data_IF_903498081922
#
_entry.id   IF_903498081922
#
_cell.length_a   1.000
_cell.length_b   1.000
_cell.length_c   1.000
_cell.angle_alpha   90.00
_cell.angle_beta   90.00
_cell.angle_gamma   90.00
#
_symmetry.space_group_name_H-M   'P 1'
#
loop_
_entity.id
_entity.type
_entity.pdbx_description
1 polymer ?
#
# COMPACT_ATOMS: atom_id res chain seq x y z
N UNK A 1 -38.03 19.87 -62.82
CA UNK A 1 -39.47 18.33 -62.92
C UNK A 1 -39.35 17.59 -61.31
N UNK A 2 -40.67 18.27 -60.72
CA UNK A 2 -40.75 17.88 -59.08
C UNK A 2 -39.58 18.21 -57.91
N UNK A 3 -40.32 19.25 -57.34
CA UNK A 3 -41.20 19.83 -56.47
C UNK A 3 -40.60 19.02 -55.05
N UNK A 4 -40.59 19.40 -53.53
CA UNK A 4 -40.91 20.23 -52.46
C UNK A 4 -40.05 20.79 -51.93
N UNK A 5 -39.84 21.51 -50.39
CA UNK A 5 -40.60 22.51 -50.14
C UNK A 5 -40.32 23.41 -48.86
N UNK A 6 -40.69 24.59 -48.78
CA UNK A 6 -40.69 25.53 -48.27
C UNK A 6 -39.52 26.00 -46.84
N UNK A 7 -38.96 27.11 -46.86
CA UNK A 7 -39.90 28.35 -46.19
C UNK A 7 -39.58 28.29 -44.77
N UNK A 8 -39.00 29.42 -44.07
CA UNK A 8 -39.27 30.79 -43.69
C UNK A 8 -37.76 31.34 -43.27
N UNK A 9 -38.29 32.38 -43.04
CA UNK A 9 -36.94 33.71 -43.44
C UNK A 9 -37.11 34.07 -41.92
N UNK A 10 -35.59 35.00 -41.67
CA UNK A 10 -35.35 35.27 -40.36
C UNK A 10 -35.65 36.24 -39.50
N UNK A 11 -35.52 36.59 -38.38
CA UNK A 11 -35.46 38.19 -37.63
C UNK A 11 -34.92 38.31 -36.20
N UNK A 12 -33.90 38.58 -36.24
CA UNK A 12 -33.05 39.79 -34.70
C UNK A 12 -32.97 38.98 -34.05
N UNK A 13 -31.97 38.69 -33.07
CA UNK A 13 -31.41 38.79 -31.52
C UNK A 13 -30.70 39.87 -31.09
N UNK A 14 -31.06 40.38 -30.54
CA UNK A 14 -30.91 41.26 -29.60
C UNK A 14 -29.49 41.20 -28.65
N UNK A 15 -28.71 41.85 -28.66
CA UNK A 15 -27.44 42.25 -27.69
C UNK A 15 -28.22 42.04 -26.09
N UNK A 16 -27.70 40.80 -25.18
CA UNK A 16 -27.59 40.38 -24.26
C UNK A 16 -25.91 40.15 -22.97
N UNK A 17 -25.67 41.23 -22.43
CA UNK A 17 -24.42 41.53 -21.72
C UNK A 17 -24.84 40.11 -20.63
N UNK A 18 -23.95 39.48 -20.47
CA UNK A 18 -23.71 38.22 -19.71
C UNK A 18 -22.44 38.98 -18.36
N UNK A 19 -23.23 39.43 -17.00
CA UNK A 19 -22.37 39.35 -15.77
C UNK A 19 -22.08 37.86 -15.68
N UNK A 20 -20.24 37.62 -15.35
CA UNK A 20 -19.78 36.42 -14.90
C UNK A 20 -20.05 36.39 -13.54
N UNK A 21 -20.70 35.70 -12.76
CA UNK A 21 -21.24 35.28 -11.64
C UNK A 21 -20.04 34.65 -11.48
N UNK A 22 -18.97 34.72 -10.51
CA UNK A 22 -18.03 33.44 -9.68
C UNK A 22 -18.48 32.83 -8.97
N UNK A 23 -18.87 31.49 -9.16
CA UNK A 23 -19.64 30.80 -8.45
C UNK A 23 -18.23 29.95 -8.31
N UNK A 24 -17.91 30.79 -6.87
CA UNK A 24 -16.42 29.84 -6.28
C UNK A 24 -17.29 28.82 -5.20
N UNK A 25 -16.75 27.32 -5.37
CA UNK A 25 -17.25 26.26 -4.60
C UNK A 25 -16.74 27.09 -3.07
N UNK A 26 -17.36 27.24 -2.26
CA UNK A 26 -16.58 27.14 -0.99
C UNK A 26 -16.57 25.71 -0.29
N UNK A 27 -15.78 25.15 0.07
CA UNK A 27 -15.48 23.55 0.32
C UNK A 27 -15.95 23.92 1.59
N UNK A 28 -16.62 23.71 2.28
CA UNK A 28 -17.43 23.44 3.46
C UNK A 28 -16.59 21.97 4.20
N UNK A 29 -15.36 22.04 4.93
CA UNK A 29 -15.49 21.02 5.59
C UNK A 29 -16.52 21.71 6.83
N UNK A 30 -17.52 20.35 6.84
CA UNK A 30 -17.98 19.76 7.66
C UNK A 30 -17.81 19.11 8.28
N UNK A 31 -17.01 19.70 9.70
CA UNK A 31 -17.32 18.34 10.71
C UNK A 31 -18.95 18.39 11.49
N UNK A 32 -19.10 16.94 10.28
CA UNK A 32 -20.38 16.81 10.85
C UNK A 32 -19.93 15.89 12.13
N UNK A 33 -20.71 16.28 13.00
CA UNK A 33 -21.42 15.50 14.25
C UNK A 33 -21.73 14.22 13.77
N UNK A 34 -20.89 13.28 13.32
CA UNK A 34 -21.53 11.87 12.99
C UNK A 34 -21.74 11.26 14.33
N UNK A 35 -22.94 11.32 14.63
CA UNK A 35 -24.22 10.51 15.50
C UNK A 35 -23.75 9.18 15.37
N UNK A 36 -23.89 8.06 16.00
CA UNK A 36 -23.38 6.90 16.61
C UNK A 36 -23.26 6.03 15.50
N UNK A 37 -22.32 5.44 14.96
CA UNK A 37 -22.38 4.89 13.72
C UNK A 37 -22.89 3.26 13.55
N UNK A 38 -23.86 3.11 12.86
CA UNK A 38 -24.95 1.94 12.87
C UNK A 38 -24.66 1.01 11.59
N UNK A 39 -24.37 -0.39 11.60
CA UNK A 39 -24.26 -1.31 10.82
C UNK A 39 -24.80 -2.54 11.19
N UNK A 40 -24.71 -3.60 10.39
CA UNK A 40 -24.91 -5.39 10.47
C UNK A 40 -23.83 -5.87 10.19
N UNK A 41 -22.74 -6.42 11.22
CA UNK A 41 -21.50 -7.42 10.70
C UNK A 41 -21.81 -8.52 10.84
N UNK A 42 -23.28 -9.05 10.80
CA UNK A 42 -23.52 -10.54 10.32
C UNK A 42 -25.12 -10.39 9.91
N UNK A 43 -25.72 -11.50 9.46
CA UNK A 43 -27.20 -11.72 9.28
C UNK A 43 -27.98 -11.43 10.86
N UNK A 44 -28.87 -10.72 10.83
CA UNK A 44 -29.60 -10.93 12.10
C UNK A 44 -28.75 -9.93 13.52
N UNK A 45 -28.05 -9.54 13.10
CA UNK A 45 -27.40 -8.22 14.28
C UNK A 45 -26.82 -6.75 13.75
N UNK A 46 -27.36 -5.75 14.81
CA UNK A 46 -27.50 -4.75 14.27
C UNK A 46 -26.37 -4.54 15.66
N UNK A 47 -25.26 -3.34 14.96
CA UNK A 47 -24.15 -2.63 15.60
C UNK A 47 -24.47 -1.47 15.96
N UNK A 48 -24.34 -0.41 17.29
CA UNK A 48 -24.52 1.16 17.36
C UNK A 48 -22.86 1.23 17.92
N UNK A 49 -22.20 1.76 17.66
CA UNK A 49 -20.68 2.24 18.45
C UNK A 49 -20.71 3.13 17.91
N UNK A 50 -19.60 4.08 18.98
CA UNK A 50 -19.73 5.34 19.47
C UNK A 50 -18.18 5.15 20.32
N UNK A 51 -17.45 7.03 19.61
CA UNK A 51 -16.44 7.02 20.72
C UNK A 51 -16.50 7.77 22.02
N UNK A 52 -16.25 6.99 22.72
CA UNK A 52 -16.14 8.00 24.24
C UNK A 52 -15.09 8.80 24.45
N UNK A 53 -15.32 9.84 25.43
CA UNK A 53 -14.24 10.52 25.69
C UNK A 53 -13.32 10.39 26.14
N UNK A 54 -12.81 9.22 26.74
CA UNK A 54 -11.75 8.78 26.81
C UNK A 54 -10.91 7.58 25.48
N UNK A 55 -11.41 7.95 24.35
CA UNK A 55 -10.91 7.48 23.24
C UNK A 55 -11.41 6.28 22.91
N UNK A 56 -12.04 5.15 23.76
CA UNK A 56 -12.18 4.11 23.94
C UNK A 56 -13.69 4.24 23.02
N UNK A 57 -14.47 3.25 22.38
CA UNK A 57 -15.20 2.60 21.32
C UNK A 57 -15.98 2.00 22.35
N UNK A 58 -17.75 2.71 22.64
CA UNK A 58 -18.73 1.94 23.65
C UNK A 58 -19.75 1.41 22.31
N UNK A 59 -19.39 -0.19 22.16
CA UNK A 59 -20.29 -1.27 21.28
C UNK A 59 -21.45 -1.94 21.79
N UNK A 60 -22.62 -1.49 21.17
CA UNK A 60 -23.65 -2.27 21.59
C UNK A 60 -24.34 -3.23 20.43
N UNK A 61 -24.85 -4.72 20.54
CA UNK A 61 -24.80 -5.74 19.75
C UNK A 61 -26.25 -5.62 19.91
N UNK A 62 -26.98 -5.83 19.24
CA UNK A 62 -29.01 -5.79 19.25
C UNK A 62 -29.07 -7.04 18.31
N UNK A 63 -29.58 -8.12 19.04
CA UNK A 63 -30.72 -8.05 19.98
C UNK A 63 -30.53 -8.83 21.04
N UNK A 64 -29.32 -9.27 20.91
CA UNK A 64 -28.40 -9.69 22.21
C UNK A 64 -28.48 -8.83 23.33
N UNK A 65 -28.57 -7.20 23.17
CA UNK A 65 -28.32 -6.70 24.20
C UNK A 65 -26.64 -6.13 24.48
N UNK A 66 -25.89 -7.09 23.92
CA UNK A 66 -24.13 -7.27 24.46
C UNK A 66 -23.39 -5.66 24.69
N UNK A 67 -22.86 -5.25 25.34
CA UNK A 67 -21.67 -4.34 25.19
C UNK A 67 -20.50 -4.72 25.36
N UNK A 68 -19.78 -4.02 24.35
CA UNK A 68 -18.24 -4.48 24.44
C UNK A 68 -17.69 -2.77 24.42
N UNK A 69 -16.10 -2.67 24.99
CA UNK A 69 -15.65 -1.21 25.02
C UNK A 69 -14.22 -2.21 24.56
N UNK A 70 -13.95 -0.80 23.59
CA UNK A 70 -12.80 -1.40 22.74
C UNK A 70 -12.03 -0.37 22.48
N UNK A 71 -10.28 -0.54 22.41
CA UNK A 71 -9.98 0.97 22.00
C UNK A 71 -10.26 1.23 20.96
N UNK A 72 -9.88 2.32 20.50
CA UNK A 72 -10.09 3.11 19.35
C UNK A 72 -8.97 3.57 18.85
N UNK A 73 -8.79 4.18 18.18
CA UNK A 73 -7.21 4.55 17.50
C UNK A 73 -6.90 6.14 17.70
N UNK A 74 -7.45 6.28 18.92
CA UNK A 74 -7.57 8.47 19.20
C UNK A 74 -6.42 9.08 18.53
N UNK A 75 -6.73 10.32 18.27
CA UNK A 75 -5.44 11.48 17.81
C UNK A 75 -5.49 12.45 19.18
N UNK A 76 -4.86 13.04 19.07
CA UNK A 76 -4.19 13.65 20.18
C UNK A 76 -5.26 14.01 21.17
N UNK A 77 -6.62 14.66 20.74
CA UNK A 77 -7.64 15.12 21.62
C UNK A 77 -8.54 13.95 21.94
N UNK A 78 -8.37 12.99 21.62
CA UNK A 78 -9.28 11.54 21.81
C UNK A 78 -10.27 10.83 20.81
N UNK A 79 -10.12 11.64 20.00
CA UNK A 79 -11.16 11.51 19.00
C UNK A 79 -10.61 9.84 17.66
N UNK A 80 -11.72 9.42 17.20
CA UNK A 80 -11.61 8.28 16.29
C UNK A 80 -13.31 8.63 15.39
N UNK A 81 -12.87 8.44 14.02
CA UNK A 81 -13.57 8.41 12.61
C UNK A 81 -13.97 7.13 12.79
N UNK A 82 -15.55 6.49 12.98
CA UNK A 82 -15.55 5.33 12.67
C UNK A 82 -16.30 5.01 11.45
N UNK A 83 -15.29 4.02 11.23
CA UNK A 83 -16.50 3.48 9.59
C UNK A 83 -16.97 1.89 9.54
N UNK A 84 -17.91 1.38 8.76
CA UNK A 84 -18.22 0.39 8.54
C UNK A 84 -17.22 -0.57 7.08
N UNK A 85 -16.51 -1.11 7.20
CA UNK A 85 -15.68 -1.50 5.80
C UNK A 85 -15.50 -2.91 5.77
N UNK A 86 -15.48 -3.65 4.76
CA UNK A 86 -15.72 -5.12 4.57
C UNK A 86 -13.80 -5.22 3.89
N UNK A 87 -12.88 -5.63 4.97
CA UNK A 87 -11.82 -5.81 4.90
C UNK A 87 -11.32 -6.79 4.81
N UNK A 88 -11.85 -7.83 5.30
CA UNK A 88 -11.69 -9.46 4.83
C UNK A 88 -12.11 -9.95 3.29
N UNK A 89 -13.08 -9.37 2.90
CA UNK A 89 -13.79 -9.44 1.63
C UNK A 89 -14.75 -10.27 1.48
N UNK A 90 -15.43 -10.94 3.18
CA UNK A 90 -16.50 -12.37 2.91
C UNK A 90 -17.80 -11.73 3.09
N UNK A 91 -18.32 -10.35 2.78
CA UNK A 91 -19.42 -9.43 2.46
C UNK A 91 -20.08 -8.76 4.06
N UNK A 92 -19.51 -8.67 4.53
CA UNK A 92 -19.41 -8.37 6.18
C UNK A 92 -18.81 -7.35 6.39
N UNK A 93 -19.07 -6.25 7.08
CA UNK A 93 -17.87 -5.13 7.55
C UNK A 93 -17.61 -5.89 8.73
N UNK A 94 -16.37 -4.88 8.90
CA UNK A 94 -15.51 -4.82 10.01
C UNK A 94 -15.61 -3.33 10.64
N UNK A 95 -16.00 -3.38 11.96
CA UNK A 95 -16.14 -2.37 12.88
C UNK A 95 -14.55 -1.12 13.04
N UNK A 96 -14.35 0.20 12.27
CA UNK A 96 -13.26 0.89 11.90
C UNK A 96 -12.91 1.52 12.80
N UNK A 97 -11.86 1.75 13.68
CA UNK A 97 -11.33 3.15 13.85
C UNK A 97 -10.47 4.34 13.48
N UNK A 98 -10.18 5.49 12.98
CA UNK A 98 -9.35 6.03 12.13
C UNK A 98 -9.26 7.50 13.31
N UNK A 99 -7.87 7.64 13.33
CA UNK A 99 -7.39 8.90 13.44
C UNK A 99 -5.82 9.54 12.88
N UNK A 100 -5.92 10.85 12.61
CA UNK A 100 -4.60 11.44 12.56
C UNK A 100 -3.66 11.54 13.50
N UNK A 101 -2.31 10.60 13.43
CA UNK A 101 -1.41 10.85 14.15
C UNK A 101 -0.02 11.25 14.15
N UNK A 102 0.03 12.60 14.27
CA UNK A 102 0.80 13.59 13.69
C UNK A 102 0.59 14.50 12.53
N UNK A 103 1.34 14.78 11.54
CA UNK A 103 0.89 15.35 10.95
C UNK A 103 0.39 14.72 9.49
N UNK A 104 0.70 13.20 9.10
CA UNK A 104 0.70 12.61 7.75
C UNK A 104 0.67 11.26 8.11
N UNK A 105 0.04 10.56 9.25
CA UNK A 105 -0.09 9.35 9.66
C UNK A 105 -1.60 9.26 9.76
N UNK A 106 -1.84 7.93 9.95
CA UNK A 106 -3.56 7.71 10.54
C UNK A 106 -3.13 6.22 11.00
N UNK A 107 -3.19 6.17 12.55
CA UNK A 107 -3.49 5.26 13.01
C UNK A 107 -5.00 4.32 13.13
N UNK A 108 -4.99 3.25 12.78
CA UNK A 108 -6.21 2.36 12.45
C UNK A 108 -6.30 1.10 13.43
N UNK A 109 -7.28 1.29 14.18
CA UNK A 109 -7.65 -0.25 14.45
C UNK A 109 -9.02 -0.71 14.03
N UNK A 110 -8.88 -1.95 13.67
CA UNK A 110 -9.54 -2.78 12.88
C UNK A 110 -10.41 -3.85 14.35
N UNK A 111 -11.71 -4.35 14.19
CA UNK A 111 -12.53 -5.30 14.88
C UNK A 111 -13.44 -6.18 13.52
N UNK A 112 -13.50 -7.32 14.19
CA UNK A 112 -13.78 -8.37 13.19
C UNK A 112 -14.90 -8.95 14.11
N UNK A 113 -16.10 -9.28 13.56
CA UNK A 113 -17.09 -9.89 14.34
C UNK A 113 -17.02 -11.23 14.22
N UNK A 114 -17.12 -11.86 15.69
CA UNK A 114 -17.09 -13.29 15.76
C UNK A 114 -18.58 -14.02 15.81
N UNK A 115 -19.15 -14.43 14.68
CA UNK A 115 -20.15 -14.86 14.95
C UNK A 115 -20.72 -15.75 16.09
N UNK A 116 -19.71 -16.70 16.10
CA UNK A 116 -19.94 -17.94 16.99
C UNK A 116 -19.74 -17.56 18.46
N UNK A 117 -18.86 -16.30 18.63
CA UNK A 117 -18.78 -15.55 20.21
C UNK A 117 -19.83 -14.67 20.14
N UNK A 118 -20.46 -13.90 19.56
CA UNK A 118 -20.99 -12.76 18.81
C UNK A 118 -20.26 -11.79 19.44
N UNK A 119 -18.98 -11.79 19.28
CA UNK A 119 -18.37 -10.06 19.84
C UNK A 119 -17.11 -9.90 18.48
N UNK A 120 -16.86 -8.44 18.56
CA UNK A 120 -15.82 -8.18 18.14
C UNK A 120 -14.84 -8.54 18.75
N UNK A 121 -13.22 -8.92 17.62
CA UNK A 121 -12.04 -8.63 17.99
C UNK A 121 -11.50 -8.49 17.31
N UNK A 122 -9.74 -7.33 18.11
CA UNK A 122 -9.07 -6.89 17.44
C UNK A 122 -8.98 -7.25 16.47
N UNK A 123 -8.60 -6.96 15.07
CA UNK A 123 -7.69 -7.85 13.92
C UNK A 123 -6.13 -7.63 13.76
N UNK A 124 -5.67 -8.50 13.90
CA UNK A 124 -3.67 -8.32 14.43
C UNK A 124 -3.30 -9.09 12.66
N UNK A 125 -2.46 -8.48 12.39
CA UNK A 125 -1.39 -9.10 11.32
C UNK A 125 -0.31 -9.49 12.18
N UNK A 126 0.00 -10.98 11.01
CA UNK A 126 0.93 -11.81 12.13
C UNK A 126 2.24 -11.59 10.95
N UNK A 127 3.03 -10.29 10.87
CA UNK A 127 4.22 -10.01 10.26
C UNK A 127 5.74 -10.51 10.60
N UNK A 128 5.77 -11.13 11.08
CA UNK A 128 6.95 -11.87 11.53
C UNK A 128 8.25 -10.80 11.93
N UNK A 129 7.86 -9.93 12.05
CA UNK A 129 9.09 -8.61 12.22
C UNK A 129 9.73 -8.24 11.20
N UNK A 130 8.80 -8.45 9.69
CA UNK A 130 9.25 -7.92 8.63
C UNK A 130 8.15 -6.84 8.55
N UNK A 131 7.36 -6.05 8.92
CA UNK A 131 6.28 -4.78 9.13
C UNK A 131 7.47 -3.83 8.80
N UNK A 132 7.12 -3.14 8.19
CA UNK A 132 7.23 -1.62 8.10
C UNK A 132 6.85 -0.49 9.02
N UNK A 133 5.11 -0.95 9.06
CA UNK A 133 4.52 0.37 9.48
C UNK A 133 3.64 -0.27 10.62
N UNK A 134 3.94 -0.94 10.93
CA UNK A 134 3.41 -1.67 12.84
C UNK A 134 1.65 -2.05 12.30
N UNK A 135 1.40 -1.54 13.40
CA UNK A 135 0.00 -1.57 13.50
C UNK A 135 -0.96 -1.30 12.56
N UNK A 136 -1.25 -1.16 11.34
CA UNK A 136 -1.51 -1.07 9.97
C UNK A 136 -1.91 0.52 9.90
N UNK A 137 -1.18 1.41 10.17
CA UNK A 137 -1.28 3.01 9.54
C UNK A 137 -1.68 2.76 8.22
N UNK A 138 -2.41 3.75 8.49
CA UNK A 138 -3.17 4.38 6.66
C UNK A 138 -3.47 3.27 6.16
N UNK A 139 -4.58 2.60 6.45
CA UNK A 139 -4.70 1.57 5.88
C UNK A 139 -5.68 1.49 5.34
N UNK A 140 -5.70 0.75 3.52
CA UNK A 140 -6.86 1.15 2.46
C UNK A 140 -6.70 -0.04 1.64
N UNK A 141 -8.35 -0.55 1.37
CA UNK A 141 -8.92 -2.44 0.80
C UNK A 141 -8.67 -2.28 -0.65
N UNK A 142 -7.90 -3.18 -1.62
CA UNK A 142 -8.13 -3.45 -2.91
C UNK A 142 -9.03 -4.50 -2.56
N UNK A 143 -9.83 -4.35 -3.00
CA UNK A 143 -11.53 -5.82 -2.87
C UNK A 143 -11.03 -6.36 -4.41
N UNK A 144 -10.23 -5.67 -5.73
CA UNK A 144 -10.13 -6.42 -6.83
C UNK A 144 -8.99 -7.23 -6.66
N UNK A 145 -7.82 -6.68 -5.90
CA UNK A 145 -6.79 -7.73 -5.53
C UNK A 145 -6.95 -8.52 -4.28
N UNK A 146 -8.08 -8.26 -2.92
CA UNK A 146 -8.10 -8.92 -2.04
C UNK A 146 -6.48 -8.81 -1.10
N UNK A 147 -6.22 -7.43 -0.96
CA UNK A 147 -5.22 -7.01 -0.22
C UNK A 147 -5.62 -5.52 0.42
N UNK A 148 -4.84 -5.51 1.63
CA UNK A 148 -5.56 -4.35 2.13
C UNK A 148 -3.47 -3.79 2.40
N UNK A 149 -3.28 -2.48 2.18
CA UNK A 149 -2.23 -1.26 1.52
C UNK A 149 -2.13 -0.79 2.96
N UNK A 150 -1.08 -0.79 4.37
CA UNK A 150 -0.81 -0.23 5.27
C UNK A 150 0.34 1.01 4.45
N UNK A 151 0.02 2.07 4.58
CA UNK A 151 1.13 2.90 4.26
C UNK A 151 1.19 4.05 5.48
N UNK A 152 2.56 4.64 5.91
CA UNK A 152 3.01 5.27 7.16
C UNK A 152 4.56 6.06 6.48
N UNK A 153 4.37 6.72 7.26
CA UNK A 153 5.95 7.78 7.24
C UNK A 153 6.79 7.58 8.46
N UNK A 154 7.96 7.05 8.31
CA UNK A 154 9.09 7.48 9.29
C UNK A 154 10.07 7.89 8.77
N UNK A 155 10.40 9.18 10.20
CA UNK A 155 11.29 10.09 9.56
C UNK A 155 11.38 10.50 8.06
N UNK A 156 12.17 10.87 7.01
CA UNK A 156 11.97 11.30 5.63
C UNK A 156 11.13 10.45 4.49
N UNK A 157 11.01 9.31 5.03
CA UNK A 157 10.74 8.14 4.07
C UNK A 157 9.46 7.43 4.60
N UNK A 158 8.43 7.10 2.83
CA UNK A 158 7.55 6.57 3.45
C UNK A 158 7.70 5.05 3.22
N UNK A 159 6.70 4.14 3.68
CA UNK A 159 6.97 2.78 3.51
C UNK A 159 5.44 2.37 3.42
N UNK A 160 5.39 1.84 2.72
CA UNK A 160 4.27 -0.01 2.19
C UNK A 160 4.27 -0.78 3.02
N UNK A 161 3.20 -1.43 3.86
CA UNK A 161 3.26 -3.18 3.53
C UNK A 161 1.42 -3.37 2.91
N UNK A 162 1.79 -4.83 2.47
CA UNK A 162 0.98 -5.35 1.78
C UNK A 162 0.68 -6.41 3.22
N UNK A 163 -1.16 -6.74 2.91
CA UNK A 163 -1.46 -7.58 3.61
C UNK A 163 -2.34 -8.39 2.60
N UNK A 164 -2.40 -10.13 3.70
CA UNK A 164 -3.35 -10.78 2.62
C UNK A 164 -3.63 -11.36 3.86
N UNK A 165 -5.23 -12.12 3.97
CA UNK A 165 -6.00 -13.36 4.20
C UNK A 165 -5.28 -14.46 3.92
N UNK A 166 -5.48 -15.50 4.88
CA UNK A 166 -4.99 -16.90 5.01
C UNK A 166 -6.30 -17.50 5.85
N UNK A 167 -7.36 -17.83 5.30
CA UNK A 167 -8.16 -17.90 6.38
C UNK A 167 -8.91 -16.99 7.21
N UNK A 168 -9.14 -16.73 8.45
CA UNK A 168 -9.27 -15.75 9.23
C UNK A 168 -7.70 -14.83 10.33
N UNK A 169 -6.53 -15.31 9.47
CA UNK A 169 -5.13 -14.75 9.63
C UNK A 169 -5.22 -13.70 8.75
N UNK A 170 -5.05 -12.40 9.20
CA UNK A 170 -4.49 -11.41 7.86
C UNK A 170 -2.99 -11.95 8.44
N UNK A 171 -1.75 -11.69 7.65
CA UNK A 171 -0.51 -11.73 7.14
C UNK A 171 -0.19 -11.08 6.21
N UNK A 172 1.42 -10.37 6.68
CA UNK A 172 2.16 -9.68 6.00
C UNK A 172 2.04 -10.20 4.93
N UNK A 173 2.06 -10.00 3.62
CA UNK A 173 2.08 -10.56 2.18
C UNK A 173 3.71 -10.07 1.56
N UNK A 174 3.83 -8.55 1.34
CA UNK A 174 4.67 -7.94 0.74
C UNK A 174 4.77 -6.82 1.82
N UNK A 175 6.52 -6.72 1.97
CA UNK A 175 6.83 -5.43 2.44
C UNK A 175 7.98 -4.97 1.70
N UNK A 176 8.37 -3.55 2.05
CA UNK A 176 8.91 -2.37 1.08
C UNK A 176 10.26 -2.41 2.31
N UNK A 177 11.38 -2.50 1.81
CA UNK A 177 12.74 -2.18 2.50
C UNK A 177 13.86 -1.02 1.72
N UNK A 178 13.30 0.34 2.11
CA UNK A 178 13.95 1.19 0.95
C UNK A 178 15.67 1.65 1.38
N UNK A 179 15.71 1.43 0.05
CA UNK A 179 17.33 1.65 -0.03
C UNK A 179 18.36 2.08 0.36
N UNK A 180 19.05 2.66 0.71
CA UNK A 180 20.06 3.69 1.05
C UNK A 180 21.67 3.39 0.53
N UNK A 181 22.08 3.15 -1.03
CA UNK A 181 22.75 2.87 -1.98
C UNK A 181 23.24 3.92 -2.36
N UNK A 182 24.84 3.69 -2.28
CA UNK A 182 25.50 5.15 -2.56
C UNK A 182 26.04 5.16 -3.94
N UNK A 183 27.35 6.06 -4.03
CA UNK A 183 27.89 6.08 -5.61
C UNK A 183 28.48 4.79 -6.12
N UNK A 184 29.12 4.17 -5.04
CA UNK A 184 29.30 2.49 -6.22
C UNK A 184 28.49 1.73 -6.90
N UNK A 185 27.23 1.86 -6.48
CA UNK A 185 26.02 1.27 -6.88
C UNK A 185 26.03 1.83 -8.17
N UNK A 186 25.68 3.28 -8.47
CA UNK A 186 25.92 4.00 -9.82
C UNK A 186 26.89 3.92 -10.44
N UNK A 187 28.34 3.87 -10.45
CA UNK A 187 29.44 3.30 -11.05
C UNK A 187 29.32 2.22 -11.21
N UNK A 188 28.55 0.90 -10.48
CA UNK A 188 28.44 -0.43 -11.35
C UNK A 188 27.59 -0.62 -12.21
N UNK A 189 26.15 0.23 -12.10
CA UNK A 189 25.03 -0.26 -12.87
C UNK A 189 24.00 1.35 -13.13
N UNK A 190 23.40 0.90 -14.39
CA UNK A 190 22.69 2.40 -14.96
C UNK A 190 21.41 1.74 -15.33
N UNK A 191 20.45 2.62 -14.28
CA UNK A 191 19.05 2.47 -14.95
C UNK A 191 18.28 3.11 -15.71
N UNK A 192 17.20 3.02 -16.31
CA UNK A 192 16.58 4.44 -16.80
C UNK A 192 15.59 4.85 -15.34
N UNK A 193 15.66 5.97 -14.72
CA UNK A 193 14.84 6.74 -14.25
C UNK A 193 13.63 7.19 -14.67
N UNK A 194 12.18 7.25 -13.99
CA UNK A 194 11.26 7.68 -14.22
C UNK A 194 11.04 8.85 -13.52
N UNK A 195 9.99 9.79 -13.92
CA UNK A 195 10.44 11.60 -13.17
C UNK A 195 9.24 11.38 -12.08
N UNK A 196 9.00 9.87 -11.54
CA UNK A 196 7.73 10.10 -10.35
C UNK A 196 8.70 8.42 -9.71
N UNK A 197 9.99 8.07 -9.63
CA UNK A 197 10.66 6.98 -9.20
C UNK A 197 11.05 7.52 -7.95
N UNK A 198 10.69 7.14 -6.87
CA UNK A 198 10.97 6.96 -5.90
C UNK A 198 12.67 6.51 -5.32
N UNK A 199 13.38 6.43 -4.20
CA UNK A 199 14.21 5.45 -3.87
C UNK A 199 14.27 4.31 -4.15
N UNK A 200 14.83 3.33 -4.50
CA UNK A 200 15.06 2.04 -4.77
C UNK A 200 14.57 1.69 -3.29
N UNK A 201 13.48 -0.16 -3.53
CA UNK A 201 13.53 -0.27 -2.51
C UNK A 201 13.83 -2.20 -2.47
N UNK A 202 13.94 -2.62 -1.96
CA UNK A 202 14.00 -4.48 -1.90
C UNK A 202 12.78 -4.30 -1.14
N UNK A 203 12.15 -5.43 -2.15
CA UNK A 203 9.68 -5.83 -2.59
C UNK A 203 10.63 -7.55 -2.15
N UNK A 204 9.54 -7.65 -0.89
CA UNK A 204 9.82 -9.15 -0.32
C UNK A 204 8.46 -9.51 -0.48
N UNK A 205 7.82 -10.68 -1.02
CA UNK A 205 6.75 -11.26 -1.00
C UNK A 205 7.05 -12.66 0.13
N UNK A 206 5.75 -12.91 0.96
CA UNK A 206 5.91 -13.63 2.13
C UNK A 206 4.63 -15.04 1.99
N UNK A 207 4.73 -15.62 2.16
CA UNK A 207 3.93 -16.68 2.84
C UNK A 207 3.35 -16.44 4.65
N UNK A 208 2.24 -17.18 4.58
CA UNK A 208 1.74 -16.42 5.76
C UNK A 208 1.99 -17.48 6.85
N UNK A 209 3.30 -18.35 7.02
CA UNK A 209 4.80 -19.19 7.82
C UNK A 209 5.78 -17.52 8.36
N UNK A 210 5.28 -16.47 7.09
CA UNK A 210 6.52 -15.61 7.05
C UNK A 210 7.82 -15.82 6.39
N UNK A 211 7.21 -17.13 5.58
CA UNK A 211 8.81 -17.55 4.41
C UNK A 211 8.76 -16.67 3.45
N UNK A 212 9.95 -16.00 3.00
CA UNK A 212 10.20 -15.05 2.11
C UNK A 212 10.25 -16.33 0.87
N UNK A 213 9.42 -15.71 -0.05
CA UNK A 213 9.10 -16.59 -1.31
C UNK A 213 9.46 -15.73 -2.45
N UNK A 214 9.68 -14.51 -2.81
CA UNK A 214 9.98 -13.47 -3.90
C UNK A 214 11.25 -12.54 -3.10
N UNK A 215 12.22 -12.29 -4.12
CA UNK A 215 12.55 -10.62 -3.56
C UNK A 215 13.20 -10.10 -5.02
N UNK A 216 12.63 -8.75 -4.95
CA UNK A 216 13.26 -7.89 -6.14
C UNK A 216 13.45 -6.46 -5.71
N UNK A 217 13.95 -5.62 -6.15
CA UNK A 217 14.52 -4.73 -5.79
C UNK A 217 13.55 -3.82 -6.99
N UNK A 218 12.94 -2.75 -6.69
CA UNK A 218 12.26 -1.29 -7.83
C UNK A 218 12.32 -0.51 -7.16
N UNK A 219 10.88 0.43 -7.70
CA UNK A 219 10.57 1.61 -7.08
C UNK A 219 9.92 1.56 -5.60
N UNK A 220 10.37 2.61 -4.43
CA UNK A 220 9.86 2.50 -3.15
C UNK A 220 8.63 2.73 -3.43
N UNK A 221 8.45 4.34 -4.30
CA UNK A 221 7.21 5.11 -3.90
C UNK A 221 5.56 4.54 -4.16
N UNK A 222 6.12 3.18 -4.91
CA UNK A 222 4.72 2.17 -5.92
C UNK A 222 4.91 1.13 -5.18
N UNK A 223 3.78 0.49 -4.46
CA UNK A 223 3.76 -0.86 -4.05
C UNK A 223 3.44 -1.47 -5.12
N UNK A 224 4.60 -3.08 -5.87
CA UNK A 224 3.85 -3.88 -6.85
C UNK A 224 2.92 -4.55 -6.64
N UNK A 225 2.39 -4.49 -8.18
CA UNK A 225 1.10 -5.01 -8.43
C UNK A 225 0.93 -6.39 -7.54
N UNK A 226 -0.55 -6.62 -6.46
CA UNK A 226 -0.15 -7.80 -5.39
C UNK A 226 -0.68 -8.79 -6.36
N UNK A 227 -0.82 -8.94 -7.05
CA UNK A 227 -1.25 -10.43 -8.17
C UNK A 227 -0.21 -10.81 -9.06
N UNK A 228 0.90 -9.57 -9.72
CA UNK A 228 2.25 -10.19 -9.95
C UNK A 228 3.30 -10.91 -9.92
N UNK A 229 4.00 -11.30 -10.03
CA UNK A 229 5.42 -11.84 -9.69
C UNK A 229 6.79 -10.53 -9.43
N UNK A 230 6.80 -10.50 -8.08
CA UNK A 230 7.73 -9.30 -8.60
C UNK A 230 9.28 -9.52 -9.50
N UNK A 231 9.37 -7.97 -10.25
CA UNK A 231 9.65 -8.17 -11.18
C UNK A 231 11.20 -6.67 -10.37
N UNK A 232 12.09 -7.24 -10.66
CA UNK A 232 13.55 -6.17 -10.60
C UNK A 232 13.59 -5.27 -11.56
N UNK A 233 13.84 -4.20 -11.12
CA UNK A 233 14.35 -2.97 -11.83
C UNK A 233 15.17 -3.52 -13.09
N UNK A 234 15.44 -3.13 -14.34
CA UNK A 234 16.15 -3.64 -15.06
C UNK A 234 16.95 -2.70 -15.18
N UNK A 235 18.53 -3.09 -15.25
CA UNK A 235 19.99 -2.15 -15.23
C UNK A 235 20.83 -3.02 -16.00
N UNK A 236 21.93 -2.03 -16.42
CA UNK A 236 23.07 -2.16 -17.59
C UNK A 236 24.20 -1.76 -16.30
N UNK A 237 25.17 -3.09 -17.00
CA UNK A 237 26.46 -2.47 -16.38
C UNK A 237 27.31 -1.77 -16.75
N UNK A 238 27.71 -0.91 -16.37
CA UNK A 238 28.74 0.35 -16.37
C UNK A 238 30.42 -0.08 -16.62
N UNK A 239 30.86 -0.36 -15.93
CA UNK A 239 32.10 -0.77 -16.16
C UNK A 239 32.68 -2.19 -16.82
N UNK A 240 33.95 -2.27 -17.53
CA UNK A 240 34.25 -3.13 -18.57
C UNK A 240 34.45 -4.85 -17.94
N UNK A 241 34.17 -4.60 -16.67
CA UNK A 241 34.31 -6.07 -15.65
C UNK A 241 33.81 -5.43 -14.78
N UNK A 242 32.44 -6.08 -14.35
CA UNK A 242 31.85 -6.21 -12.82
C UNK A 242 31.64 -7.65 -12.81
N UNK A 243 32.50 -7.74 -11.23
CA UNK A 243 32.43 -9.15 -10.79
C UNK A 243 31.19 -9.62 -10.50
N UNK A 244 31.43 -10.69 -10.28
CA UNK A 244 30.08 -11.76 -9.84
C UNK A 244 30.34 -12.62 -8.54
N UNK A 245 29.80 -12.26 -7.35
CA UNK A 245 29.93 -13.43 -6.43
C UNK A 245 28.82 -14.12 -6.17
N UNK A 246 29.31 -15.62 -4.78
CA UNK A 246 28.23 -16.33 -5.26
C UNK A 246 27.00 -15.77 -4.13
N UNK A 247 28.08 -15.12 -3.08
CA UNK A 247 27.41 -14.40 -1.71
C UNK A 247 28.07 -13.08 -1.44
N UNK A 248 27.31 -12.58 -0.34
CA UNK A 248 27.61 -11.43 0.58
C UNK A 248 29.42 -12.41 1.03
N UNK A 249 29.89 -10.97 1.34
CA UNK A 249 31.43 -11.49 1.80
C UNK A 249 32.07 -12.45 0.99
N UNK A 250 32.16 -12.85 0.12
CA UNK A 250 33.16 -13.68 -0.77
C UNK A 250 34.16 -12.78 -1.23
N UNK A 251 35.18 -13.35 -0.41
CA UNK A 251 36.89 -12.78 -0.90
C UNK A 251 37.22 -12.80 -2.31
N UNK A 252 37.09 -13.45 -3.71
CA UNK A 252 37.60 -13.41 -4.65
C UNK A 252 36.03 -14.38 -5.34
N UNK A 253 36.01 -14.24 -6.61
CA UNK A 253 35.11 -15.08 -8.15
C UNK A 253 36.01 -14.97 -9.27
N UNK A 254 35.97 -15.81 -10.26
CA UNK A 254 36.40 -15.27 -11.54
C UNK A 254 35.23 -15.31 -12.58
N UNK A 255 34.04 -15.41 -11.82
CA UNK A 255 32.58 -14.75 -12.56
C UNK A 255 32.53 -13.32 -12.84
N UNK A 256 32.35 -12.89 -13.81
CA UNK A 256 32.06 -10.73 -14.32
C UNK A 256 31.20 -11.05 -15.03
N UNK A 257 30.58 -10.31 -15.08
CA UNK A 257 29.36 -9.50 -16.27
C UNK A 257 30.42 -8.28 -16.94
N UNK A 258 30.35 -8.22 -18.30
CA UNK A 258 30.81 -7.21 -18.88
C UNK A 258 30.06 -5.72 -18.91
N UNK A 259 30.70 -4.71 -19.25
CA UNK A 259 29.85 -3.44 -19.81
C UNK A 259 29.09 -3.67 -20.74
N UNK A 260 27.64 -3.15 -20.70
CA UNK A 260 26.57 -3.31 -21.37
C UNK A 260 25.63 -4.43 -21.43
N UNK A 261 26.30 -5.92 -20.74
CA UNK A 261 25.26 -6.81 -20.07
C UNK A 261 23.51 -5.92 -19.53
N UNK A 262 22.63 -6.69 -19.91
CA UNK A 262 21.36 -6.20 -18.69
C UNK A 262 21.12 -7.11 -17.86
N UNK A 263 20.57 -6.56 -16.66
CA UNK A 263 20.47 -7.45 -15.16
C UNK A 263 19.55 -6.66 -15.04
N UNK A 264 18.70 -7.64 -14.16
CA UNK A 264 17.87 -7.39 -13.42
C UNK A 264 18.00 -7.55 -11.55
N UNK A 265 18.03 -6.37 -10.84
CA UNK A 265 18.35 -5.94 -9.38
C UNK A 265 17.26 -6.96 -8.19
N UNK A 266 17.64 -8.24 -8.11
CA UNK A 266 16.93 -9.33 -7.32
C UNK A 266 16.55 -8.66 -5.47
N UNK A 267 18.12 -8.09 -4.97
CA UNK A 267 18.04 -8.25 -3.57
C UNK A 267 19.08 -7.78 -3.03
N UNK A 268 18.69 -7.02 -1.99
CA UNK A 268 19.87 -6.37 -1.37
C UNK A 268 20.19 -7.46 0.27
N UNK A 269 21.65 -7.35 0.42
CA UNK A 269 22.04 -7.52 1.66
C UNK A 269 23.28 -7.12 2.14
N UNK A 270 23.49 -5.94 3.25
CA UNK A 270 24.71 -5.76 3.89
C UNK A 270 25.88 -5.37 2.72
N UNK A 271 24.71 -4.14 1.92
CA UNK A 271 25.74 -3.22 0.80
C UNK A 271 26.60 -4.54 -0.27
N UNK A 272 25.19 -5.34 -0.62
CA UNK A 272 25.59 -6.17 -1.21
C UNK A 272 24.43 -6.38 -2.31
N UNK A 273 24.03 -6.18 -4.17
CA UNK A 273 23.25 -6.53 -4.67
C UNK A 273 23.25 -7.70 -5.22
N UNK A 274 22.05 -8.14 -5.43
CA UNK A 274 22.24 -9.45 -5.93
C UNK A 274 21.34 -9.29 -7.24
N UNK A 275 22.08 -9.79 -8.30
CA UNK A 275 21.68 -9.31 -9.87
C UNK A 275 21.54 -10.37 -10.19
N UNK A 276 20.68 -10.59 -11.56
CA UNK A 276 19.66 -11.87 -12.93
C UNK A 276 20.75 -11.35 -13.81
N UNK A 277 21.05 -12.34 -14.56
CA UNK A 277 21.88 -11.44 -16.08
C UNK A 277 20.98 -13.06 -16.77
N UNK A 278 20.88 -12.81 -18.03
CA UNK A 278 20.19 -14.27 -19.00
C UNK A 278 20.96 -13.86 -19.87
N UNK A 279 21.57 -15.09 -19.38
CA UNK A 279 22.26 -15.32 -20.46
C UNK A 279 21.14 -16.20 -21.55
N UNK A 280 21.44 -16.09 -23.26
CA UNK A 280 20.76 -16.38 -24.09
C UNK A 280 21.20 -18.78 -24.15
N UNK A 281 22.77 -18.86 -23.63
CA UNK A 281 23.28 -19.79 -23.76
C UNK A 281 22.77 -20.75 -22.69
N UNK A 282 23.12 -20.18 -21.69
CA UNK A 282 23.39 -20.57 -20.18
C UNK A 282 22.11 -20.67 -19.43
N UNK A 283 21.10 -19.71 -19.83
CA UNK A 283 20.17 -19.16 -19.27
C UNK A 283 20.11 -18.58 -17.75
N UNK A 284 19.31 -18.40 -16.74
CA UNK A 284 19.52 -17.12 -15.78
C UNK A 284 20.77 -17.24 -14.89
N UNK A 285 21.57 -16.59 -14.99
CA UNK A 285 23.07 -16.41 -14.29
C UNK A 285 22.65 -15.56 -13.04
N UNK A 286 22.37 -15.94 -11.75
CA UNK A 286 22.41 -15.15 -10.32
C UNK A 286 23.67 -15.15 -9.65
N UNK A 287 24.08 -13.97 -9.16
CA UNK A 287 25.24 -13.27 -7.95
C UNK A 287 24.96 -12.24 -7.63
N UNK A 288 25.93 -12.23 -6.75
CA UNK A 288 26.52 -10.66 -5.84
C UNK A 288 27.42 -9.64 -6.66
N UNK A 289 26.86 -8.31 -6.34
CA UNK A 289 27.91 -7.27 -6.57
C UNK A 289 28.13 -6.62 -5.03
N UNK A 290 29.37 -5.92 -4.44
CA UNK A 290 29.57 -5.37 -3.61
C UNK A 290 29.34 -4.14 -3.92
N UNK A 291 28.37 -3.08 -3.76
CA UNK A 291 28.43 -2.03 -3.76
C UNK A 291 28.38 -0.81 -2.07
N UNK A 292 29.00 -1.15 -1.71
CA UNK A 292 29.72 -0.84 -0.12
C UNK A 292 30.15 0.59 -0.62
N UNK A 293 30.72 1.66 -0.34
CA UNK A 293 31.19 2.68 -0.11
C UNK A 293 32.25 3.01 0.93
#
# INVERSE_FOLDING_TARGET
MALQGMMMKPRDVLLGTMLAGVLTPVAQAQDEDQGPLRFSPAAGVQVTAEVQEDGMLAVLLQPAGKRQHLPGAPDADGNSRLSAEDLDFDGHPELIARAAVGMVNEAVAVYRFEVGSGEFRALKAVTHGHDQCGELMGLTADAAARTLTASCRSGPMWYTDVYRFNGPQLYLYRSENVLMLGDTLNQALRWEETENQGPLAVWRTYDPAGKMLESAIGDGLGAPASRAPLRGQEATVVPARLFLFDRPGASSTKRYLVQGDRVEMLDEQDGWVKLRYRNPKQGAIEGWINVND
#
